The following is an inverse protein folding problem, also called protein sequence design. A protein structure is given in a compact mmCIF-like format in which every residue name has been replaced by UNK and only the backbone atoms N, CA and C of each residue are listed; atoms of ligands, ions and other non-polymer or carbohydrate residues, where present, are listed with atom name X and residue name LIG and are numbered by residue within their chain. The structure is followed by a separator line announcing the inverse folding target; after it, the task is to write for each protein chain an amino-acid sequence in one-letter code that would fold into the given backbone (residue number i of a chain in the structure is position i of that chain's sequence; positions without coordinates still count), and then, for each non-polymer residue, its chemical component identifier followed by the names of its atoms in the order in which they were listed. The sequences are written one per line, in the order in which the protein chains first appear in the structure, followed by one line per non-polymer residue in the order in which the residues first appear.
data_IF_431315023761
#
_entry.id   IF_431315023761
#
_cell.length_a   1.000
_cell.length_b   1.000
_cell.length_c   1.000
_cell.angle_alpha   90.00
_cell.angle_beta   90.00
_cell.angle_gamma   90.00
#
_symmetry.space_group_name_H-M   'P 1'
#
loop_
_entity.id
_entity.type
_entity.pdbx_description
1 polymer ?
#
# COMPACT_ATOMS: atom_id res chain seq x y z
N UNK A 1 -12.12 -14.70 -5.36
CA UNK A 1 -12.64 -12.73 -5.73
C UNK A 1 -11.90 -12.18 -6.73
N UNK A 2 -12.24 -11.50 -7.89
CA UNK A 2 -10.42 -10.87 -8.33
C UNK A 2 -10.98 -9.69 -8.41
N UNK A 3 -9.38 -9.12 -8.16
CA UNK A 3 -9.17 -7.59 -7.81
C UNK A 3 -8.35 -7.30 -9.17
N UNK A 4 -8.95 -5.99 -9.36
CA UNK A 4 -7.48 -5.20 -10.64
C UNK A 4 -7.14 -4.13 -9.20
N UNK A 5 -5.91 -3.39 -9.48
CA UNK A 5 -5.41 -2.46 -8.89
C UNK A 5 -4.93 -1.62 -10.04
N UNK A 6 -4.79 -0.04 -9.50
CA UNK A 6 -4.51 1.14 -10.35
C UNK A 6 -3.77 1.44 -9.90
N UNK A 7 -2.91 2.11 -10.47
CA UNK A 7 -1.94 3.36 -10.29
C UNK A 7 -1.98 4.11 -10.54
N UNK A 8 -2.53 5.44 -9.99
CA UNK A 8 -3.46 6.72 -9.52
C UNK A 8 -2.36 7.80 -9.88
N UNK A 9 -0.62 7.40 -10.16
CA UNK A 9 0.00 8.41 -9.88
C UNK A 9 -0.13 9.47 -11.34
N UNK A 10 -0.89 9.22 -12.40
CA UNK A 10 -0.70 10.06 -13.61
C UNK A 10 -2.37 9.53 -13.37
N UNK A 11 -3.64 9.46 -12.82
CA UNK A 11 -4.81 9.95 -13.07
C UNK A 11 -5.04 11.28 -12.97
N UNK A 12 -6.39 11.56 -13.51
CA UNK A 12 -7.18 12.87 -13.37
C UNK A 12 -7.77 13.41 -12.14
N UNK A 13 -8.22 14.36 -12.31
CA UNK A 13 -9.35 14.41 -11.05
C UNK A 13 -10.76 13.38 -11.34
N UNK A 14 -10.69 13.57 -12.85
CA UNK A 14 -12.09 13.34 -13.14
C UNK A 14 -12.00 11.35 -13.01
N UNK A 15 -10.83 10.97 -13.42
CA UNK A 15 -10.77 9.42 -12.99
C UNK A 15 -10.45 8.99 -11.37
N UNK A 16 -9.90 10.08 -10.46
CA UNK A 16 -10.03 10.06 -8.73
C UNK A 16 -11.89 10.07 -8.86
N UNK A 17 -12.03 10.90 -9.02
CA UNK A 17 -13.56 11.32 -8.67
C UNK A 17 -14.41 10.48 -7.95
N UNK A 18 -14.67 8.89 -8.51
CA UNK A 18 -15.41 8.24 -8.07
C UNK A 18 -14.92 7.36 -6.50
N UNK A 19 -13.51 7.88 -6.79
CA UNK A 19 -13.35 6.43 -5.39
C UNK A 19 -12.50 7.63 -4.39
N UNK A 20 -12.88 9.05 -4.85
CA UNK A 20 -11.77 9.86 -3.50
C UNK A 20 -12.85 9.54 -2.22
N UNK A 21 -13.77 9.92 -2.24
CA UNK A 21 -14.83 9.69 -0.84
C UNK A 21 -14.24 8.20 0.03
N UNK A 22 -14.21 6.90 -1.01
CA UNK A 22 -13.96 5.53 -0.25
C UNK A 22 -12.22 5.78 -0.09
N UNK A 23 -11.77 6.33 -0.26
CA UNK A 23 -10.03 6.01 0.04
C UNK A 23 -10.15 7.11 1.03
N UNK A 24 -10.41 8.14 0.90
CA UNK A 24 -10.13 9.01 2.48
C UNK A 24 -11.29 8.65 3.82
N UNK A 25 -11.89 7.30 3.45
CA UNK A 25 -12.70 6.76 4.54
C UNK A 25 -12.17 5.68 5.05
N UNK A 26 -11.20 4.95 3.74
CA UNK A 26 -10.03 4.12 3.98
C UNK A 26 -8.53 4.31 4.54
N UNK A 27 -8.35 5.80 4.42
CA UNK A 27 -7.08 6.48 5.02
C UNK A 27 -7.44 6.46 6.51
N UNK A 28 -8.56 7.07 6.77
CA UNK A 28 -8.51 7.38 7.96
C UNK A 28 -8.79 6.33 9.06
N UNK A 29 -9.94 4.91 8.43
CA UNK A 29 -10.13 4.04 8.98
C UNK A 29 -8.47 2.72 9.20
N UNK A 30 -7.79 3.50 8.88
CA UNK A 30 -5.94 2.53 8.73
C UNK A 30 -5.50 3.48 10.23
N UNK A 31 -5.41 4.74 10.11
CA UNK A 31 -5.09 5.53 11.09
C UNK A 31 -5.77 5.62 12.51
N UNK A 32 -7.28 5.02 12.58
CA UNK A 32 -7.52 5.00 13.89
C UNK A 32 -7.27 3.49 14.15
N UNK A 33 -6.07 2.55 13.51
CA UNK A 33 -5.35 1.41 13.97
C UNK A 33 -4.45 1.65 15.02
N UNK A 34 -3.69 2.92 14.25
CA UNK A 34 -2.44 3.16 14.18
C UNK A 34 -1.71 4.70 14.29
N UNK A 35 -2.82 5.49 14.86
CA UNK A 35 -2.97 6.78 15.42
C UNK A 35 -1.71 7.58 15.50
N UNK A 36 -1.07 6.77 16.60
CA UNK A 36 0.22 7.27 17.19
C UNK A 36 1.54 7.46 16.08
N UNK A 37 1.23 6.41 14.89
CA UNK A 37 2.23 6.42 14.15
C UNK A 37 1.96 7.19 12.75
N UNK A 38 0.93 7.14 12.42
CA UNK A 38 0.48 7.63 11.34
C UNK A 38 -0.37 8.79 11.88
N UNK A 39 -0.53 10.08 10.79
CA UNK A 39 -1.50 11.21 10.37
C UNK A 39 -2.50 10.42 9.01
N UNK A 40 -3.23 11.14 8.75
CA UNK A 40 -4.55 11.15 7.56
C UNK A 40 -3.47 12.03 7.08
N UNK A 41 -3.73 13.33 7.24
CA UNK A 41 -3.38 14.43 6.48
C UNK A 41 -1.53 14.53 6.08
N UNK A 42 -0.45 13.55 7.17
CA UNK A 42 0.56 13.43 6.05
C UNK A 42 0.58 12.35 5.38
N UNK A 43 -0.16 11.41 5.19
CA UNK A 43 -0.26 10.36 4.18
C UNK A 43 -1.22 11.08 3.11
N UNK A 44 -2.05 12.14 3.15
CA UNK A 44 -2.78 12.60 1.81
C UNK A 44 -1.71 13.43 1.25
N UNK A 45 -0.78 14.25 2.05
CA UNK A 45 0.44 15.10 1.24
C UNK A 45 1.53 14.36 0.79
N UNK A 46 1.70 13.09 1.44
CA UNK A 46 3.09 12.52 1.00
C UNK A 46 2.54 12.06 -0.28
N UNK A 47 1.65 11.57 -0.76
CA UNK A 47 0.80 11.20 -1.96
C UNK A 47 0.57 12.72 -2.60
N UNK A 48 0.19 13.61 -2.41
CA UNK A 48 -0.50 14.93 -2.90
C UNK A 48 1.22 15.40 -3.69
N UNK A 49 2.43 15.49 -2.81
CA UNK A 49 3.85 15.75 -3.64
C UNK A 49 4.57 14.70 -4.22
N UNK A 50 3.89 13.58 -4.67
CA UNK A 50 5.16 12.51 -5.31
C UNK A 50 5.51 11.51 -4.69
N UNK A 51 5.99 11.57 -2.96
CA UNK A 51 6.08 10.87 -1.53
C UNK A 51 6.01 9.70 -1.72
N UNK A 52 4.67 9.44 -2.04
CA UNK A 52 3.71 8.16 -2.11
C UNK A 52 3.04 7.96 -3.64
N UNK A 53 2.97 6.47 -4.03
CA UNK A 53 1.97 6.76 -5.04
C UNK A 53 0.84 5.79 -4.25
N UNK A 54 -0.38 6.59 -4.72
CA UNK A 54 -1.44 5.73 -4.11
C UNK A 54 -2.15 5.18 -5.66
N UNK A 55 -2.47 3.65 -4.53
CA UNK A 55 -3.15 2.34 -5.69
C UNK A 55 -4.39 2.19 -5.23
N UNK A 56 -5.15 2.10 -6.19
CA UNK A 56 -6.70 1.65 -5.86
C UNK A 56 -6.92 0.51 -6.10
N UNK A 57 -7.46 -0.68 -5.14
CA UNK A 57 -7.87 -1.79 -5.60
C UNK A 57 -9.49 -1.67 -5.52
N UNK A 58 -9.99 -2.70 -6.51
CA UNK A 58 -11.39 -2.61 -6.97
C UNK A 58 -11.65 -4.02 -7.21
N UNK A 59 -12.73 -4.31 -6.91
CA UNK A 59 -13.37 -5.52 -7.29
C UNK A 59 -13.96 -5.54 -8.87
N UNK A 60 -14.10 -7.03 -9.52
CA UNK A 60 -14.65 -7.07 -11.08
C UNK A 60 -15.66 -6.51 -11.59
N UNK A 61 -16.45 -5.24 -10.68
CA UNK A 61 -17.28 -4.37 -10.65
C UNK A 61 -16.95 -3.28 -10.57
N UNK A 62 -15.79 -2.99 -10.20
CA UNK A 62 -14.84 -1.43 -10.52
C UNK A 62 -15.60 -0.69 -9.09
N UNK A 63 -16.07 -1.44 -8.06
CA UNK A 63 -16.21 -1.26 -6.55
C UNK A 63 -14.81 -0.94 -5.92
N UNK A 64 -14.97 0.32 -5.43
CA UNK A 64 -13.69 0.67 -4.08
C UNK A 64 -13.52 -0.70 -3.27
N UNK A 65 -12.01 -1.46 -3.16
CA UNK A 65 -12.29 -2.29 -2.23
C UNK A 65 -10.86 -1.85 -1.10
N UNK A 66 -9.75 -1.19 -1.42
CA UNK A 66 -9.07 -0.90 -0.92
C UNK A 66 -7.96 -0.28 -1.48
N UNK A 67 -7.10 1.01 -0.39
CA UNK A 67 -6.00 1.81 -0.86
C UNK A 67 -4.86 0.41 -0.50
N UNK A 68 -3.49 1.17 -1.32
CA UNK A 68 -2.17 0.88 -1.05
C UNK A 68 -1.61 2.35 -1.04
N UNK A 69 -0.60 2.47 -0.23
CA UNK A 69 0.30 3.28 -0.53
C UNK A 69 1.39 2.99 -1.03
N UNK A 70 2.47 3.29 -1.81
CA UNK A 70 3.79 2.83 -1.85
C UNK A 70 4.95 4.00 -2.18
N UNK A 71 6.12 3.66 -1.78
CA UNK A 71 7.02 4.51 -2.37
C UNK A 71 8.28 3.91 -2.28
N UNK A 72 9.32 4.88 -3.33
CA UNK A 72 10.25 4.22 -3.08
C UNK A 72 11.52 4.98 -2.43
N UNK A 73 12.66 4.12 -1.94
CA UNK A 73 13.67 4.25 -0.98
C UNK A 73 14.88 4.11 -1.78
N UNK A 74 15.45 4.75 -1.13
CA UNK A 74 16.90 4.53 -1.86
C UNK A 74 18.06 4.08 -0.84
N UNK A 75 18.77 2.98 -0.36
CA UNK A 75 19.32 2.12 0.68
C UNK A 75 20.57 3.30 0.89
N UNK A 76 21.61 2.85 1.91
CA UNK A 76 22.80 3.51 2.30
C UNK A 76 23.87 3.18 1.32
N UNK A 77 23.44 1.96 0.73
CA UNK A 77 24.23 0.60 -0.43
C UNK A 77 23.94 1.25 -1.95
N UNK A 78 22.89 2.10 -2.17
CA UNK A 78 22.50 2.83 -3.31
C UNK A 78 21.41 1.97 -3.60
N UNK A 79 21.19 0.82 -3.42
CA UNK A 79 20.11 -0.18 -3.69
C UNK A 79 18.56 1.00 -3.73
N UNK A 80 17.60 1.05 -4.90
CA UNK A 80 16.86 1.15 -4.90
C UNK A 80 15.58 -0.46 -3.93
N UNK A 81 14.30 0.38 -3.04
CA UNK A 81 13.61 -0.86 -2.46
C UNK A 81 12.14 0.00 -2.50
N UNK A 82 11.66 -0.96 -3.02
CA UNK A 82 10.03 -0.15 -2.84
C UNK A 82 9.75 -0.54 -1.66
N UNK A 83 8.72 0.10 -1.14
CA UNK A 83 8.02 -0.27 0.21
C UNK A 83 6.55 0.35 -0.09
N UNK A 84 5.62 -1.13 1.01
CA UNK A 84 4.19 -0.93 0.93
C UNK A 84 4.32 0.03 2.22
N UNK A 85 3.62 1.01 2.46
CA UNK A 85 3.87 1.29 3.88
C UNK A 85 2.44 1.54 4.34
N UNK A 86 1.14 1.85 3.43
CA UNK A 86 -0.39 1.80 4.12
C UNK A 86 -0.76 0.46 3.10
N UNK A 87 -1.55 -0.23 3.71
CA UNK A 87 -3.06 -1.39 3.34
C UNK A 87 -3.68 -1.52 3.83
N UNK A 88 -5.19 -0.75 3.51
CA UNK A 88 -6.40 -1.00 4.25
C UNK A 88 -7.64 -0.53 3.18
N UNK A 89 -8.66 -1.61 3.87
CA UNK A 89 -9.64 -2.01 3.07
C UNK A 89 -10.50 -3.80 3.57
N UNK A 90 -11.28 -3.62 1.93
CA UNK A 90 -11.63 -4.71 1.99
C UNK A 90 -11.47 -6.13 1.36
N UNK A 91 -11.29 -6.94 1.58
CA UNK A 91 -10.74 -8.36 0.39
C UNK A 91 -9.96 -9.28 1.54
N UNK A 92 -9.11 -8.35 2.77
CA UNK A 92 -7.85 -9.12 3.63
C UNK A 92 -7.42 -10.02 2.98
N UNK A 93 -6.63 -10.93 3.30
CA UNK A 93 -5.45 -11.95 2.61
C UNK A 93 -5.70 -12.00 1.63
N UNK A 94 -7.04 -11.75 0.42
CA UNK A 94 -6.96 -11.87 -1.02
C UNK A 94 -6.42 -11.00 -1.91
N UNK A 95 -5.94 -9.63 -1.09
CA UNK A 95 -5.41 -8.29 -1.51
C UNK A 95 -4.31 -8.91 -1.55
N UNK A 96 -3.73 -9.83 -1.40
CA UNK A 96 -2.51 -10.17 -1.82
C UNK A 96 -1.84 -10.84 -3.09
N UNK A 97 -2.82 -11.20 -3.87
CA UNK A 97 -3.22 -11.18 -5.34
C UNK A 97 -2.81 -10.33 -5.93
N UNK A 98 -2.91 -9.22 -5.62
CA UNK A 98 -2.43 -8.01 -6.53
C UNK A 98 -1.30 -7.37 -6.42
N UNK A 99 -0.62 -8.10 -5.73
CA UNK A 99 1.04 -7.79 -4.90
C UNK A 99 2.25 -8.03 -6.28
N UNK A 100 1.89 -8.82 -7.20
CA UNK A 100 2.95 -9.04 -8.36
C UNK A 100 2.55 -8.45 -9.01
N UNK A 101 1.58 -6.94 -9.11
CA UNK A 101 1.62 -5.70 -9.88
C UNK A 101 1.83 -4.61 -9.65
N UNK A 102 2.62 -4.75 -8.16
CA UNK A 102 3.01 -3.54 -7.48
C UNK A 102 4.38 -3.77 -7.65
N UNK A 103 5.28 -5.31 -7.81
CA UNK A 103 6.10 -5.82 -7.93
C UNK A 103 7.15 -5.27 -8.91
N UNK A 104 5.83 -5.61 -10.29
CA UNK A 104 6.27 -5.34 -11.68
C UNK A 104 7.07 -4.03 -12.21
N UNK A 105 5.98 -3.34 -11.80
CA UNK A 105 6.04 -1.55 -11.73
C UNK A 105 7.55 -1.05 -10.96
N UNK A 106 7.50 -1.78 -9.87
CA UNK A 106 8.90 -1.15 -8.96
C UNK A 106 10.11 -1.69 -9.36
N UNK A 107 10.21 -2.93 -10.01
CA UNK A 107 10.95 -3.59 -10.77
C UNK A 107 11.40 -3.22 -12.23
N UNK A 108 10.61 -2.74 -12.71
CA UNK A 108 10.50 -1.80 -14.12
C UNK A 108 11.42 -0.14 -13.85
N UNK A 109 11.36 0.45 -12.52
CA UNK A 109 11.82 1.03 -11.72
C UNK A 109 13.52 0.59 -11.57
N UNK A 110 13.59 -0.49 -11.57
CA UNK A 110 15.44 -0.79 -10.87
C UNK A 110 15.08 -1.18 -9.75
N UNK A 111 14.05 -1.55 -8.77
CA UNK A 111 14.25 -1.82 -7.15
C UNK A 111 14.47 -3.24 -7.27
N UNK A 112 15.23 -3.49 -6.35
CA UNK A 112 15.94 -4.98 -6.19
C UNK A 112 15.32 -5.47 -5.33
N UNK A 113 13.81 -4.74 -4.17
CA UNK A 113 13.81 -5.33 -3.74
C UNK A 113 12.31 -4.70 -2.97
N UNK A 114 11.58 -5.56 -2.36
CA UNK A 114 9.47 -4.76 -1.98
C UNK A 114 9.63 -4.96 -0.52
N UNK A 115 9.58 -3.96 0.24
CA UNK A 115 9.39 -4.29 1.73
C UNK A 115 8.24 -4.15 1.54
N UNK A 116 7.54 -4.94 3.08
CA UNK A 116 5.70 -4.49 3.20
C UNK A 116 6.02 -4.34 4.58
N UNK A 117 5.81 -3.30 5.46
CA UNK A 117 5.14 -3.07 6.87
C UNK A 117 3.69 -3.46 6.93
N UNK A 118 3.51 -4.50 8.12
CA UNK A 118 2.57 -4.98 7.69
C UNK A 118 2.07 -5.95 9.33
N UNK A 119 0.64 -6.05 9.61
CA UNK A 119 0.26 -6.66 10.57
C UNK A 119 0.55 -8.01 10.54
N UNK A 120 1.10 -9.25 11.28
CA UNK A 120 1.11 -10.30 11.68
C UNK A 120 0.29 -11.58 10.84
N UNK A 121 -0.85 -11.32 10.55
CA UNK A 121 -1.65 -11.75 9.96
C UNK A 121 -1.96 -11.97 8.13
N UNK A 122 -0.69 -10.93 7.82
CA UNK A 122 -0.66 -10.93 6.70
C UNK A 122 0.40 -12.53 6.22
N UNK A 123 1.28 -12.64 7.13
CA UNK A 123 2.22 -13.32 6.88
C UNK A 123 2.33 -14.82 6.14
N UNK A 124 1.33 -15.40 6.64
CA UNK A 124 0.63 -16.82 5.47
C UNK A 124 0.50 -16.27 3.99
N UNK A 125 -0.11 -14.87 3.90
CA UNK A 125 -0.72 -14.75 2.15
C UNK A 125 0.96 -14.11 1.84
N UNK A 126 2.11 -13.48 2.32
CA UNK A 126 2.87 -12.83 1.85
C UNK A 126 3.98 -13.97 1.36
N UNK A 127 4.18 -15.19 2.56
CA UNK A 127 4.85 -15.77 2.45
C UNK A 127 4.61 -17.31 0.92
N UNK A 128 3.65 -16.68 0.35
CA UNK A 128 2.50 -17.62 -0.92
C UNK A 128 3.32 -16.82 -1.72
N UNK A 129 3.71 -15.44 -2.42
CA UNK A 129 4.37 -14.73 -2.61
C UNK A 129 5.86 -14.68 -2.32
N UNK A 130 6.59 -15.33 -1.57
CA UNK A 130 7.97 -15.73 -1.21
C UNK A 130 8.71 -14.68 -0.59
N UNK A 131 7.40 -13.73 -0.18
CA UNK A 131 8.23 -12.90 1.04
C UNK A 131 8.32 -13.45 2.71
N UNK A 132 9.17 -12.79 3.12
CA UNK A 132 10.13 -13.72 4.56
C UNK A 132 9.99 -12.51 5.58
N UNK A 133 9.78 -12.73 6.82
CA UNK A 133 10.02 -11.95 8.00
C UNK A 133 11.26 -11.33 7.94
N UNK A 134 11.50 -10.25 7.84
CA UNK A 134 12.93 -9.52 8.08
C UNK A 134 12.86 -8.77 9.47
N UNK A 135 11.97 -8.18 9.80
CA UNK A 135 11.85 -7.21 11.04
C UNK A 135 10.66 -7.74 12.09
N UNK A 136 10.67 -7.66 13.52
CA UNK A 136 9.20 -7.60 14.41
C UNK A 136 10.02 -6.28 15.33
N UNK A 137 8.39 -5.73 15.20
CA UNK A 137 8.60 -4.46 16.15
C UNK A 137 7.98 -4.94 17.28
N UNK A 138 8.26 -4.98 18.32
CA UNK A 138 7.88 -4.92 19.94
C UNK A 138 7.58 -3.31 20.93
N UNK A 139 6.62 -3.87 20.96
CA UNK A 139 5.71 -2.09 21.80
C UNK A 139 5.54 -2.61 23.74
N UNK A 140 5.60 -2.01 24.17
CA UNK A 140 5.25 -2.10 25.80
C UNK A 140 4.87 -0.02 26.36
N UNK A 141 3.78 -0.20 26.65
CA UNK A 141 3.47 0.65 27.34
C UNK A 141 3.73 1.10 28.76
N UNK A 142 4.71 1.76 29.34
CA UNK A 142 5.33 2.23 30.21
C UNK A 142 4.02 2.50 30.99
#
# INVERSE_FOLDING_TARGET
MNFKIYNTEKWSADQMAPYFDPVLKSIVSFNKKFAEDYAPETILNDILNGDKILWIIVDAHENFMAHVTTELQKLITGTLRAVIVTLSGRGGKHLSQVIPQIEAYYKEKGAKELLIIGRRGWKKSLQSHGYVVNLLEYRKQL
#
